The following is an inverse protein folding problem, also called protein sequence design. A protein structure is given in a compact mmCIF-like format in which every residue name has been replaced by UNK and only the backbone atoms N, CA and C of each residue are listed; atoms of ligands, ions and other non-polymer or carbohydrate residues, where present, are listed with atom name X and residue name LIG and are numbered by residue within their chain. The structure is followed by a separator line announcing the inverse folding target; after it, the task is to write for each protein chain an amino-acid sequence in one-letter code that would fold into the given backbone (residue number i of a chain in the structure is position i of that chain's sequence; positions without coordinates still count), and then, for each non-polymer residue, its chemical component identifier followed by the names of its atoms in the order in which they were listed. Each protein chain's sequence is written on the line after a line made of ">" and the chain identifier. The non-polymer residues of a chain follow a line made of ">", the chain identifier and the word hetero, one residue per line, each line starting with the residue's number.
data_IF_235187232737
#
_entry.id   IF_235187232737
#
_cell.length_a   1.000
_cell.length_b   1.000
_cell.length_c   1.000
_cell.angle_alpha   90.00
_cell.angle_beta   90.00
_cell.angle_gamma   90.00
#
_symmetry.space_group_name_H-M   'P 1'
#
loop_
_entity.id
_entity.type
_entity.pdbx_description
1 polymer ?
#
# COMPACT_ATOMS: atom_id res chain seq x y z
N UNK A 1 -17.29 3.34 4.05
CA UNK A 1 -16.76 4.34 5.16
C UNK A 1 -16.87 3.30 6.29
N UNK A 2 -15.51 3.21 7.38
CA UNK A 2 -15.65 2.26 8.10
C UNK A 2 -16.19 2.94 9.62
N UNK A 3 -17.24 2.36 9.92
CA UNK A 3 -17.59 3.59 11.26
C UNK A 3 -17.27 2.14 12.29
N UNK A 4 -16.87 2.21 13.37
CA UNK A 4 -17.46 1.83 14.37
C UNK A 4 -16.74 0.17 15.18
N UNK A 5 -17.65 -0.58 13.95
CA UNK A 5 -17.70 -2.01 14.45
C UNK A 5 -16.80 -2.76 13.26
N UNK A 6 -15.98 -3.18 13.78
CA UNK A 6 -15.20 -4.28 12.65
C UNK A 6 -13.61 -3.17 12.33
N UNK A 7 -13.17 -2.52 13.13
CA UNK A 7 -11.90 -2.17 12.98
C UNK A 7 -10.65 -3.36 13.42
N UNK A 8 -9.70 -3.49 12.78
CA UNK A 8 -8.47 -4.59 13.13
C UNK A 8 -8.16 -3.56 14.31
N UNK A 9 -7.59 -5.00 15.55
CA UNK A 9 -7.47 -4.10 17.06
C UNK A 9 -6.25 -3.45 17.13
N UNK A 10 -5.89 -2.20 17.87
CA UNK A 10 -4.69 -1.44 17.54
C UNK A 10 -5.17 -0.38 17.03
N UNK A 11 -6.23 -0.18 15.90
CA UNK A 11 -6.56 0.71 15.47
C UNK A 11 -6.80 1.88 15.87
N UNK A 12 -6.06 3.26 16.07
CA UNK A 12 -6.70 4.35 16.81
C UNK A 12 -7.43 5.16 14.97
N UNK A 13 -8.41 5.36 14.91
CA UNK A 13 -9.05 6.42 13.40
C UNK A 13 -8.67 7.83 13.86
N UNK A 14 -8.45 8.63 14.84
CA UNK A 14 -7.93 9.79 14.97
C UNK A 14 -6.66 10.22 15.21
N UNK A 15 -5.61 9.08 14.60
CA UNK A 15 -4.29 9.08 14.38
C UNK A 15 -3.73 8.77 13.21
N UNK A 16 -3.33 10.00 12.05
CA UNK A 16 -3.33 9.42 10.82
C UNK A 16 -1.90 8.46 10.99
N UNK A 17 -1.98 7.44 10.00
CA UNK A 17 -1.07 6.36 9.29
C UNK A 17 -0.74 7.00 7.92
N UNK A 18 0.79 6.15 7.85
CA UNK A 18 1.45 6.04 6.34
C UNK A 18 0.94 5.52 5.38
N UNK A 19 0.25 4.19 5.73
CA UNK A 19 -0.02 2.94 4.74
C UNK A 19 -1.48 3.74 4.34
N UNK A 20 -2.57 4.18 5.45
CA UNK A 20 -3.80 4.81 5.49
C UNK A 20 -3.88 6.69 4.29
N UNK A 21 -3.04 7.12 4.64
CA UNK A 21 -2.86 8.07 3.97
C UNK A 21 -2.28 7.79 2.13
N UNK A 22 -1.32 6.64 2.39
CA UNK A 22 -1.21 6.76 0.96
C UNK A 22 -2.17 5.60 0.19
N UNK A 23 -2.84 4.54 0.74
CA UNK A 23 -4.31 4.35 -0.07
C UNK A 23 -4.97 5.85 -0.38
N UNK A 24 -5.46 6.77 0.64
CA UNK A 24 -5.67 7.81 0.32
C UNK A 24 -5.78 8.61 -0.95
N UNK A 25 -4.18 8.74 -0.95
CA UNK A 25 -3.49 9.25 -2.49
C UNK A 25 -3.27 8.66 -3.74
N UNK A 26 -4.23 7.35 -3.44
CA UNK A 26 -4.16 6.24 -4.41
C UNK A 26 -5.64 6.33 -4.95
N UNK A 27 -6.57 6.95 -3.95
CA UNK A 27 -8.20 6.93 -4.52
C UNK A 27 -8.60 5.41 -3.83
N UNK A 28 -7.99 4.94 -2.80
CA UNK A 28 -8.29 3.93 -1.91
C UNK A 28 -9.79 4.38 -1.31
N UNK A 29 -10.09 3.18 -0.16
CA UNK A 29 -11.08 3.53 0.25
C UNK A 29 -10.93 2.94 2.10
N UNK A 30 -9.58 2.54 2.35
CA UNK A 30 -9.40 1.70 3.56
C UNK A 30 -8.54 2.95 4.25
N UNK A 31 -8.98 4.40 4.48
CA UNK A 31 -8.93 4.93 4.97
C UNK A 31 -9.97 6.29 5.71
N UNK A 32 -9.37 6.71 6.80
CA UNK A 32 -10.01 7.27 7.68
C UNK A 32 -10.19 9.25 7.31
N UNK A 33 -11.19 9.57 8.01
CA UNK A 33 -11.11 11.39 7.84
C UNK A 33 -9.84 11.94 8.11
N UNK A 34 -8.86 11.86 9.52
CA UNK A 34 -8.12 12.28 9.99
C UNK A 34 -7.14 11.94 8.38
N UNK A 35 -6.83 10.48 7.96
CA UNK A 35 -5.59 10.39 6.86
C UNK A 35 -5.96 11.50 5.84
N UNK A 36 -7.18 11.50 5.49
CA UNK A 36 -7.65 12.30 4.04
C UNK A 36 -7.39 13.93 4.42
N UNK A 37 -7.37 14.14 5.92
CA UNK A 37 -6.61 15.35 6.45
C UNK A 37 -5.46 16.16 6.26
N UNK A 38 -4.55 14.54 6.34
CA UNK A 38 -3.23 14.89 6.48
C UNK A 38 -2.74 14.93 5.17
N UNK A 39 -3.61 13.95 4.22
CA UNK A 39 -2.98 14.50 2.45
C UNK A 39 -3.58 15.28 2.13
N UNK A 40 -4.31 16.20 2.21
CA UNK A 40 -5.14 17.68 2.24
C UNK A 40 -4.18 18.49 2.13
N UNK A 41 -3.12 18.20 3.47
CA UNK A 41 -2.42 19.56 4.37
C UNK A 41 -1.05 19.33 3.67
N UNK A 42 -0.83 17.77 3.46
CA UNK A 42 0.34 17.74 1.97
C UNK A 42 0.38 18.06 1.43
N UNK A 43 -0.84 17.89 0.20
CA UNK A 43 -1.37 18.42 -1.34
C UNK A 43 -1.31 19.31 -0.99
N UNK A 44 -1.41 20.45 0.06
CA UNK A 44 -1.20 22.20 0.19
C UNK A 44 -0.04 22.39 -0.37
N UNK A 45 1.16 21.59 0.17
CA UNK A 45 2.50 21.99 0.01
C UNK A 45 3.03 21.57 -0.95
N UNK A 46 2.96 20.15 -1.71
CA UNK A 46 2.85 19.86 -2.80
C UNK A 46 1.65 19.05 -3.58
N UNK A 47 1.48 19.83 -4.52
CA UNK A 47 0.66 19.40 -4.99
C UNK A 47 0.45 18.00 -6.25
N UNK A 48 1.87 17.87 -5.69
CA UNK A 48 2.56 16.95 -6.65
C UNK A 48 1.96 15.28 -6.15
N UNK A 49 1.55 15.37 -4.63
CA UNK A 49 2.12 13.96 -3.96
C UNK A 49 0.98 12.58 -4.54
N UNK A 50 -0.24 13.13 -5.21
CA UNK A 50 -0.57 11.72 -5.74
C UNK A 50 -0.33 11.42 -7.03
N UNK A 51 0.39 12.67 -7.89
CA UNK A 51 1.38 12.39 -8.60
C UNK A 51 2.62 11.17 -8.76
N UNK A 52 3.20 11.60 -7.47
CA UNK A 52 4.34 10.78 -6.76
C UNK A 52 4.05 9.18 -6.18
N UNK A 53 2.76 9.25 -5.41
CA UNK A 53 2.43 8.08 -5.01
C UNK A 53 1.86 6.90 -6.30
N UNK A 54 1.13 7.39 -7.49
CA UNK A 54 1.22 6.50 -8.67
C UNK A 54 2.37 6.31 -9.75
N UNK A 55 3.10 7.24 -9.45
CA UNK A 55 4.80 6.77 -10.06
C UNK A 55 5.56 6.08 -8.96
N UNK A 56 5.60 6.24 -7.76
CA UNK A 56 5.64 4.92 -7.21
C UNK A 56 5.21 3.60 -7.03
N UNK A 57 4.00 3.64 -7.38
CA UNK A 57 3.78 2.38 -7.54
C UNK A 57 4.09 1.59 -9.07
N UNK A 58 3.73 2.81 -10.09
CA UNK A 58 4.39 2.16 -11.43
C UNK A 58 5.98 2.00 -11.20
N UNK A 59 6.53 2.65 -10.60
CA UNK A 59 8.10 1.58 -10.09
C UNK A 59 8.15 0.75 -9.35
N UNK A 60 7.45 0.77 -8.16
CA UNK A 60 7.31 -1.01 -7.79
C UNK A 60 7.34 -2.14 -9.10
N UNK A 61 6.09 -2.14 -9.88
CA UNK A 61 5.67 -2.96 -10.80
C UNK A 61 6.55 -3.52 -11.61
N UNK A 62 7.56 -2.28 -11.99
CA UNK A 62 8.50 -2.32 -12.89
C UNK A 62 10.07 -3.24 -12.58
N UNK A 63 10.44 -2.68 -11.20
CA UNK A 63 11.35 -3.51 -10.12
C UNK A 63 11.29 -4.42 -9.98
N UNK A 64 9.73 -5.03 -9.53
CA UNK A 64 9.59 -6.78 -9.33
C UNK A 64 9.42 -7.33 -10.32
N UNK A 65 8.83 -6.97 -11.50
CA UNK A 65 9.32 -7.54 -12.67
C UNK A 65 10.57 -8.02 -13.03
N UNK A 66 11.48 -6.93 -13.49
CA UNK A 66 12.81 -7.26 -13.49
C UNK A 66 12.95 -8.01 -12.95
N UNK A 67 13.29 -7.99 -11.49
CA UNK A 67 13.59 -9.39 -10.73
C UNK A 67 13.38 -10.57 -10.84
N UNK A 68 11.90 -10.46 -10.72
CA UNK A 68 11.34 -11.78 -11.29
C UNK A 68 11.66 -12.57 -12.50
N UNK A 69 11.99 -11.67 -13.56
CA UNK A 69 12.69 -12.16 -15.10
C UNK A 69 14.17 -12.47 -14.75
N UNK A 70 14.97 -11.36 -13.50
CA UNK A 70 16.05 -11.97 -13.67
C UNK A 70 16.93 -13.27 -12.63
N UNK A 71 15.33 -13.75 -12.23
CA UNK A 71 15.39 -15.45 -11.70
C UNK A 71 15.13 -15.11 -10.52
N UNK A 72 15.28 -14.01 -9.43
CA UNK A 72 14.38 -14.23 -8.32
C UNK A 72 12.69 -14.54 -7.95
N UNK A 73 12.76 -15.27 -7.18
CA UNK A 73 11.71 -16.25 -6.95
C UNK A 73 11.35 -15.98 -5.31
N UNK A 74 11.77 -15.26 -4.71
CA UNK A 74 11.43 -14.96 -3.40
C UNK A 74 11.75 -13.39 -2.94
N UNK A 75 10.50 -12.87 -2.48
CA UNK A 75 10.50 -11.15 -2.24
C UNK A 75 9.53 -11.09 -0.38
N UNK A 76 10.22 -10.11 -0.24
CA UNK A 76 10.09 -9.61 1.08
C UNK A 76 9.57 -8.13 0.84
N UNK A 77 8.46 -7.72 1.30
CA UNK A 77 7.82 -6.25 0.97
C UNK A 77 7.74 -5.90 2.23
N UNK A 78 8.74 -4.64 2.91
CA UNK A 78 8.39 -3.93 4.14
C UNK A 78 7.88 -2.96 3.79
N UNK A 79 7.02 -2.85 4.49
CA UNK A 79 5.94 -1.38 4.14
C UNK A 79 4.53 -1.83 3.14
N UNK A 80 4.43 -3.00 3.34
CA UNK A 80 3.68 -3.32 1.85
C UNK A 80 2.40 -2.41 1.59
N UNK A 81 1.95 -1.90 2.64
CA UNK A 81 0.60 -0.77 3.27
C UNK A 81 -0.48 -1.78 2.40
N UNK A 82 -1.62 -0.46 2.29
CA UNK A 82 -2.25 -1.51 2.12
C UNK A 82 -2.61 -1.98 0.93
N UNK A 83 -2.80 -3.09 0.93
CA UNK A 83 -3.25 -3.95 -1.13
C UNK A 83 -4.25 -3.34 -1.87
N UNK A 84 -3.53 -3.15 -3.12
CA UNK A 84 -4.29 -2.59 -4.32
C UNK A 84 -3.73 -2.84 -5.61
N UNK A 85 -4.37 -2.35 -6.45
CA UNK A 85 -4.17 -3.12 -7.61
C UNK A 85 -2.53 -3.15 -8.33
N UNK A 86 -1.88 -4.39 -8.65
CA UNK A 86 -0.49 -4.45 -9.04
C UNK A 86 0.30 -4.88 -7.60
N UNK A 87 -0.49 -5.79 -6.68
CA UNK A 87 0.39 -6.46 -5.33
C UNK A 87 1.88 -6.76 -5.97
N UNK A 88 2.96 -6.99 -5.24
CA UNK A 88 4.30 -7.87 -5.61
C UNK A 88 4.09 -9.24 -5.80
N UNK A 89 3.14 -9.81 -5.06
CA UNK A 89 2.89 -11.62 -5.81
C UNK A 89 2.61 -11.91 -6.76
N UNK A 90 1.17 -10.27 -7.30
CA UNK A 90 0.61 -10.51 -8.82
C UNK A 90 1.23 -10.13 -9.60
N UNK A 91 2.44 -9.38 -9.52
CA UNK A 91 3.55 -8.84 -10.36
C UNK A 91 4.62 -9.74 -10.61
N UNK A 92 5.18 -10.61 -9.35
CA UNK A 92 6.20 -11.37 -9.31
C UNK A 92 5.73 -12.96 -10.20
N UNK A 93 4.28 -13.29 -10.15
CA UNK A 93 4.10 -14.69 -10.35
C UNK A 93 3.64 -14.44 -11.63
N UNK A 94 3.20 -13.16 -12.47
CA UNK A 94 2.34 -13.24 -13.51
C UNK A 94 4.36 -13.52 -14.55
N UNK A 95 5.60 -12.91 -14.07
CA UNK A 95 6.34 -13.14 -14.89
C UNK A 95 7.29 -14.61 -14.14
N UNK A 96 6.75 -14.85 -13.27
CA UNK A 96 7.47 -16.14 -12.74
C UNK A 96 6.85 -16.87 -11.87
N UNK A 97 5.84 -18.11 -12.67
CA UNK A 97 5.14 -18.87 -11.64
C UNK A 97 5.64 -19.69 -10.50
N UNK A 98 5.24 -19.19 -9.36
CA UNK A 98 6.06 -20.39 -8.20
C UNK A 98 7.05 -18.96 -7.46
N UNK A 99 6.93 -17.96 -7.90
CA UNK A 99 7.33 -16.29 -7.12
C UNK A 99 6.81 -16.57 -5.71
N UNK A 100 7.39 -16.52 -4.42
CA UNK A 100 6.86 -16.21 -3.28
C UNK A 100 6.84 -14.69 -2.77
N UNK A 101 6.09 -14.14 -2.08
CA UNK A 101 6.03 -13.01 -1.09
C UNK A 101 6.03 -13.18 0.41
N UNK A 102 6.74 -12.04 1.06
CA UNK A 102 6.05 -12.27 2.37
C UNK A 102 5.58 -10.86 2.80
N UNK A 103 4.58 -10.18 2.97
CA UNK A 103 4.37 -8.14 3.44
C UNK A 103 4.61 -8.20 5.09
N UNK A 104 5.08 -7.57 4.97
CA UNK A 104 5.31 -6.92 6.44
C UNK A 104 4.85 -5.33 6.54
N UNK A 105 4.11 -5.24 7.58
CA UNK A 105 3.38 -4.07 7.92
C UNK A 105 3.13 -3.81 9.42
N UNK A 106 3.08 -2.57 9.28
CA UNK A 106 2.81 -2.45 11.18
C UNK A 106 1.48 -1.66 11.25
N UNK A 107 1.26 -1.14 9.98
CA UNK A 107 -0.59 -0.67 10.38
C UNK A 107 -1.32 -1.81 10.25
N UNK A 108 -2.14 -1.92 11.66
CA UNK A 108 -2.85 -3.30 11.35
C UNK A 108 -4.21 -3.48 10.11
N UNK A 109 -4.32 -2.41 10.12
CA UNK A 109 -5.21 -2.19 8.68
C UNK A 109 -4.36 -2.57 7.53
N UNK A 110 -3.39 -2.31 7.31
CA UNK A 110 -2.43 -3.01 6.07
C UNK A 110 -2.89 -4.46 6.36
N UNK A 111 -2.47 -4.94 7.28
CA UNK A 111 -2.45 -6.70 7.90
C UNK A 111 -3.73 -7.02 7.95
N UNK A 112 -4.67 -6.57 8.36
CA UNK A 112 -6.01 -6.94 8.42
C UNK A 112 -6.62 -7.09 7.06
N UNK A 113 -6.23 -6.41 5.97
CA UNK A 113 -6.43 -6.67 4.26
C UNK A 113 -5.07 -7.30 3.36
N UNK A 114 -4.38 -7.71 3.93
CA UNK A 114 -3.07 -9.23 3.39
C UNK A 114 -3.49 -10.17 3.05
N UNK A 115 -3.41 -10.46 1.39
CA UNK A 115 -4.23 -11.70 1.26
C UNK A 115 -2.85 -12.09 0.26
#
# INVERSE_FOLDING_TARGET
>A
MLQGDGLPQGVDPGKASVARMYDAMLGGEHNFAIDREAVAAFTAIDPQVRTLARANRAFLGRAVRFLAEAGVRQFIDLGSGIPTQGNVHEVAQAAAPGARVVYVDNDPVAVAHSE
#
